data_IF_434304766169
#
_entry.id   IF_434304766169
#
_cell.length_a   1.000
_cell.length_b   1.000
_cell.length_c   1.000
_cell.angle_alpha   90.00
_cell.angle_beta   90.00
_cell.angle_gamma   90.00
#
_symmetry.space_group_name_H-M   'P 1'
#
loop_
_entity.id
_entity.type
_entity.pdbx_description
1 polymer ?
#
# COMPACT_ATOMS: atom_id res chain seq x y z
N UNK A 1 -67.77 39.81 36.56
CA UNK A 1 -66.65 39.57 36.70
C UNK A 1 -66.12 39.77 34.59
N UNK A 2 -65.28 40.74 34.63
CA UNK A 2 -64.58 40.61 33.66
C UNK A 2 -63.45 39.72 33.28
N UNK A 3 -63.53 38.81 32.11
CA UNK A 3 -63.10 37.77 31.99
C UNK A 3 -61.62 37.96 30.92
N UNK A 4 -60.30 38.23 31.11
CA UNK A 4 -59.08 38.57 30.00
C UNK A 4 -59.48 37.14 29.19
N UNK A 5 -59.95 38.34 27.95
CA UNK A 5 -59.96 37.24 26.61
C UNK A 5 -58.79 37.36 25.54
N UNK A 6 -57.90 36.73 24.98
CA UNK A 6 -56.65 36.50 24.22
C UNK A 6 -56.94 36.11 22.85
N UNK A 7 -56.98 36.86 22.12
CA UNK A 7 -57.46 36.59 20.46
C UNK A 7 -56.17 35.53 19.89
N UNK A 8 -56.19 34.48 19.52
CA UNK A 8 -55.77 33.26 19.50
C UNK A 8 -55.23 33.32 17.80
N UNK A 9 -54.12 33.88 17.33
CA UNK A 9 -54.00 34.10 16.33
C UNK A 9 -53.08 32.90 15.49
N UNK A 10 -52.98 32.03 14.09
CA UNK A 10 -51.93 31.74 13.69
C UNK A 10 -50.29 32.55 13.62
N UNK A 11 -49.58 31.92 14.54
CA UNK A 11 -48.22 32.48 14.19
C UNK A 11 -46.96 31.77 13.98
N UNK A 12 -46.21 31.88 13.03
CA UNK A 12 -45.11 31.34 12.12
C UNK A 12 -44.38 31.08 13.68
N UNK A 13 -43.65 30.04 14.14
CA UNK A 13 -42.85 29.99 15.31
C UNK A 13 -41.85 28.80 14.40
N UNK A 14 -40.94 29.20 14.44
CA UNK A 14 -39.48 28.32 14.02
C UNK A 14 -39.34 27.44 15.15
N UNK A 15 -39.58 25.84 15.25
CA UNK A 15 -39.12 25.00 16.15
C UNK A 15 -37.58 24.55 15.46
N UNK A 16 -36.64 24.65 17.16
CA UNK A 16 -35.15 23.75 16.79
C UNK A 16 -35.13 22.98 17.36
N UNK A 17 -34.55 22.01 16.90
CA UNK A 17 -33.83 20.92 17.90
C UNK A 17 -32.97 20.70 17.76
N UNK A 18 -31.96 20.63 18.42
CA UNK A 18 -30.50 19.93 19.27
C UNK A 18 -30.96 18.34 19.06
N UNK A 19 -29.67 17.92 18.33
CA UNK A 19 -29.48 16.75 17.92
C UNK A 19 -27.91 16.54 17.62
N UNK A 20 -26.97 15.24 19.06
CA UNK A 20 -26.09 14.85 19.15
C UNK A 20 -25.69 13.75 17.84
N UNK A 21 -24.67 14.50 16.81
CA UNK A 21 -24.32 13.93 15.90
C UNK A 21 -22.71 13.45 16.27
N UNK A 22 -22.49 12.08 15.69
CA UNK A 22 -21.21 11.68 15.56
C UNK A 22 -20.72 12.02 13.82
N UNK A 23 -19.45 12.55 13.50
CA UNK A 23 -19.12 13.37 12.55
C UNK A 23 -17.73 12.18 12.20
N UNK A 24 -18.17 11.89 11.31
CA UNK A 24 -16.98 11.03 10.44
C UNK A 24 -16.40 10.94 9.30
N UNK A 25 -14.71 10.87 9.14
CA UNK A 25 -14.62 11.59 7.31
C UNK A 25 -15.06 10.45 6.39
N UNK A 26 -14.82 10.50 5.15
CA UNK A 26 -15.13 9.46 4.13
C UNK A 26 -14.93 8.42 4.35
N UNK A 27 -13.36 8.09 4.90
CA UNK A 27 -12.15 7.23 4.64
C UNK A 27 -11.21 7.79 6.02
N UNK A 28 -10.86 6.20 6.55
CA UNK A 28 -9.84 6.20 7.61
C UNK A 28 -9.09 5.32 7.40
N UNK A 29 -7.92 5.42 7.39
CA UNK A 29 -7.15 4.29 6.86
C UNK A 29 -6.26 4.23 7.52
N UNK A 30 -5.58 2.82 8.47
CA UNK A 30 -4.42 2.66 9.45
C UNK A 30 -3.55 2.37 8.60
N UNK A 31 -1.87 3.21 8.45
CA UNK A 31 -1.11 3.13 7.90
C UNK A 31 -0.45 2.27 8.54
N UNK A 32 -0.10 0.98 8.28
CA UNK A 32 1.03 -0.03 9.23
C UNK A 32 1.99 -0.38 8.06
N UNK A 33 3.39 -0.43 9.01
CA UNK A 33 4.56 -1.01 7.78
C UNK A 33 4.32 -2.14 7.29
N UNK A 34 4.76 -2.77 6.14
CA UNK A 34 5.17 -4.06 5.56
C UNK A 34 6.38 -4.60 5.39
N UNK A 35 7.52 -4.47 6.26
CA UNK A 35 8.80 -4.73 6.51
C UNK A 35 8.77 -4.21 8.19
N UNK A 36 9.85 -4.75 8.55
CA UNK A 36 10.35 -4.86 9.84
C UNK A 36 11.42 -3.97 9.93
N UNK A 37 11.88 -3.30 10.87
CA UNK A 37 13.02 -2.08 11.34
C UNK A 37 12.95 -1.22 12.01
N UNK A 38 13.56 -0.43 12.30
CA UNK A 38 13.96 0.71 13.20
C UNK A 38 13.03 1.82 12.64
N UNK A 39 12.37 2.57 12.64
CA UNK A 39 12.13 4.26 11.88
C UNK A 39 13.71 4.99 12.30
N UNK A 40 13.58 5.44 11.07
CA UNK A 40 14.94 6.52 11.08
C UNK A 40 14.54 7.44 10.55
N UNK A 41 13.17 8.07 9.95
CA UNK A 41 13.08 9.62 9.83
C UNK A 41 10.99 9.34 9.80
N UNK A 42 10.80 10.60 10.21
CA UNK A 42 9.33 10.83 10.25
C UNK A 42 8.95 12.19 9.40
N UNK A 43 8.30 12.16 8.45
CA UNK A 43 8.66 13.56 7.57
C UNK A 43 7.22 13.66 7.77
N UNK A 44 6.37 13.41 8.65
CA UNK A 44 4.97 13.97 8.78
C UNK A 44 4.45 14.38 10.47
N UNK A 45 3.80 15.39 10.59
CA UNK A 45 3.38 15.75 12.06
C UNK A 45 2.04 15.47 11.78
N UNK A 46 1.89 15.16 13.26
CA UNK A 46 0.66 15.17 14.06
C UNK A 46 -0.43 15.85 13.60
N UNK A 47 -1.37 15.80 12.70
CA UNK A 47 -2.49 16.91 12.47
C UNK A 47 -2.39 17.89 11.31
N UNK A 48 -1.32 17.51 10.51
CA UNK A 48 -0.44 17.79 9.04
C UNK A 48 -1.29 17.20 8.00
N UNK A 49 -2.08 18.03 7.14
CA UNK A 49 -2.46 17.28 6.00
C UNK A 49 -1.36 16.55 4.58
N UNK A 50 -1.84 15.54 4.90
CA UNK A 50 -1.02 14.48 3.76
C UNK A 50 -1.78 13.99 2.17
N UNK A 51 -0.70 13.80 1.32
CA UNK A 51 -1.30 13.28 0.21
C UNK A 51 -1.11 12.00 -0.41
N UNK A 52 -1.79 11.35 -0.59
CA UNK A 52 -1.87 10.35 -1.40
C UNK A 52 -0.58 10.18 -2.41
N UNK A 53 0.66 8.96 -1.48
CA UNK A 53 1.93 8.82 -2.70
C UNK A 53 3.14 9.43 -1.13
N UNK A 54 2.22 10.05 -0.46
CA UNK A 54 3.44 11.04 0.29
C UNK A 54 4.17 10.17 1.48
N UNK A 55 5.39 10.07 1.24
CA UNK A 55 6.31 9.65 2.13
C UNK A 55 6.00 10.11 3.57
N UNK A 56 5.69 9.16 4.98
CA UNK A 56 5.20 9.34 6.30
C UNK A 56 6.45 9.17 6.91
N UNK A 57 6.61 8.27 6.72
CA UNK A 57 7.53 7.36 7.93
C UNK A 57 8.92 6.51 6.66
N UNK A 58 10.28 6.64 6.95
CA UNK A 58 11.00 5.65 6.22
C UNK A 58 11.71 4.79 7.34
N UNK A 59 12.14 3.55 7.09
CA UNK A 59 12.21 2.31 8.25
C UNK A 59 13.71 2.05 7.53
N UNK A 60 15.08 1.67 8.34
CA UNK A 60 16.15 1.40 7.97
C UNK A 60 15.89 1.03 6.38
N UNK A 61 16.71 1.40 5.50
CA UNK A 61 17.08 0.78 4.64
C UNK A 61 17.90 -0.16 3.88
N UNK A 62 19.43 0.17 4.98
CA UNK A 62 20.05 -0.71 4.78
C UNK A 62 20.40 -2.28 4.25
N UNK A 63 19.36 -2.73 5.50
CA UNK A 63 19.59 -4.48 5.33
C UNK A 63 18.82 -4.73 3.75
N UNK A 64 17.57 -4.05 3.29
CA UNK A 64 16.88 -3.91 2.40
C UNK A 64 17.42 -3.52 0.80
N UNK A 65 18.63 -3.09 0.84
CA UNK A 65 19.31 -1.89 -0.16
C UNK A 65 20.40 -3.23 -0.17
N UNK A 66 21.15 -4.07 0.44
CA UNK A 66 21.94 -5.14 0.46
C UNK A 66 21.45 -6.08 -0.35
N UNK A 67 20.01 -6.71 0.36
CA UNK A 67 19.62 -7.61 -0.10
C UNK A 67 19.44 -7.79 -1.79
N UNK A 68 18.73 -6.43 -2.31
CA UNK A 68 18.55 -6.13 -3.51
C UNK A 68 19.83 -5.41 -4.19
N UNK A 69 20.92 -5.61 -3.80
CA UNK A 69 22.54 -5.81 -4.58
C UNK A 69 22.75 -7.22 -4.54
N UNK A 70 22.05 -7.93 -3.78
CA UNK A 70 22.49 -9.29 -3.98
C UNK A 70 21.57 -9.99 -5.18
N UNK A 71 20.20 -9.81 -5.13
CA UNK A 71 19.47 -10.09 -6.18
C UNK A 71 19.60 -9.97 -7.32
N UNK A 72 20.14 -8.51 -7.95
CA UNK A 72 20.63 -7.95 -8.50
C UNK A 72 21.65 -8.29 -9.66
N UNK A 73 22.81 -8.74 -8.57
CA UNK A 73 24.46 -9.78 -8.84
C UNK A 73 23.85 -11.50 -9.20
N UNK A 74 22.59 -11.94 -8.85
CA UNK A 74 22.33 -12.60 -9.05
C UNK A 74 21.81 -13.12 -10.22
N UNK A 75 20.62 -12.05 -10.61
CA UNK A 75 20.16 -11.92 -12.01
C UNK A 75 21.26 -11.59 -12.77
N UNK A 76 22.06 -10.63 -13.33
CA UNK A 76 23.18 -10.67 -13.72
C UNK A 76 24.17 -11.80 -14.43
N UNK A 77 24.08 -12.77 -13.38
CA UNK A 77 24.99 -14.01 -13.06
C UNK A 77 24.24 -14.93 -13.76
N UNK A 78 22.64 -15.19 -13.79
CA UNK A 78 21.84 -15.79 -14.51
C UNK A 78 21.56 -15.56 -15.82
N UNK A 79 21.62 -14.67 -16.42
CA UNK A 79 21.77 -13.61 -17.86
C UNK A 79 23.08 -14.25 -18.21
N UNK A 80 24.12 -13.87 -17.72
CA UNK A 80 25.47 -14.89 -18.23
C UNK A 80 25.23 -15.94 -18.88
N UNK A 81 25.00 -17.00 -17.84
CA UNK A 81 24.75 -18.54 -18.14
C UNK A 81 23.51 -18.66 -19.11
N UNK A 82 22.32 -17.79 -19.73
CA UNK A 82 21.45 -18.16 -20.54
C UNK A 82 22.41 -17.67 -21.70
N UNK A 83 23.24 -16.73 -21.66
CA UNK A 83 23.49 -15.77 -22.98
C UNK A 83 24.82 -17.39 -23.23
N UNK A 84 25.18 -17.85 -22.37
CA UNK A 84 25.99 -19.24 -23.16
C UNK A 84 25.52 -20.28 -23.67
N UNK A 85 24.21 -20.50 -22.32
CA UNK A 85 23.54 -21.62 -22.85
C UNK A 85 22.93 -21.20 -24.49
N UNK A 86 22.62 -20.44 -24.91
CA UNK A 86 22.04 -20.04 -25.71
C UNK A 86 23.03 -20.22 -27.15
N UNK A 87 24.09 -19.58 -26.80
CA UNK A 87 25.56 -19.71 -28.20
C UNK A 87 25.46 -21.10 -28.18
N UNK A 88 25.53 -22.63 -27.07
CA UNK A 88 26.33 -23.38 -26.92
C UNK A 88 25.11 -24.17 -28.30
N UNK A 89 23.24 -24.07 -27.57
CA UNK A 89 22.45 -24.53 -28.55
C UNK A 89 22.71 -23.63 -29.88
N UNK A 90 22.86 -22.64 -30.42
CA UNK A 90 22.87 -22.24 -31.60
C UNK A 90 24.05 -22.52 -32.59
N UNK A 91 25.14 -23.27 -31.73
CA UNK A 91 26.27 -23.92 -32.64
C UNK A 91 26.23 -25.38 -32.57
N UNK A 92 25.83 -25.91 -31.98
CA UNK A 92 25.66 -27.56 -32.04
C UNK A 92 23.85 -27.75 -32.65
N UNK A 93 23.12 -26.83 -32.97
CA UNK A 93 22.14 -26.73 -34.20
C UNK A 93 22.67 -26.23 -35.43
N UNK A 94 23.56 -25.55 -35.45
CA UNK A 94 24.30 -25.32 -36.84
C UNK A 94 24.86 -26.65 -37.23
N UNK A 95 25.90 -27.55 -36.22
CA UNK A 95 26.79 -28.71 -36.50
C UNK A 95 25.39 -29.25 -37.24
N UNK A 96 24.61 -29.95 -36.93
CA UNK A 96 23.66 -30.76 -36.77
C UNK A 96 22.83 -30.86 -38.29
N UNK A 97 22.87 -29.37 -38.59
CA UNK A 97 22.35 -29.30 -39.97
C UNK A 97 23.49 -29.38 -41.16
N UNK A 98 24.56 -29.71 -40.82
CA UNK A 98 26.04 -29.97 -41.61
C UNK A 98 26.09 -31.65 -41.25
N UNK A 99 25.31 -32.18 -40.59
CA UNK A 99 24.82 -33.76 -40.53
C UNK A 99 26.47 -34.08 -39.61
N UNK A 100 27.10 -33.30 -38.69
CA UNK A 100 28.20 -33.88 -37.33
C UNK A 100 27.77 -34.32 -36.41
N UNK A 101 26.90 -33.89 -36.08
CA UNK A 101 26.00 -34.00 -34.61
C UNK A 101 24.73 -34.69 -34.94
N UNK A 102 24.73 -35.87 -33.58
CA UNK A 102 23.22 -36.43 -33.66
C UNK A 102 22.00 -35.71 -32.71
N UNK A 103 20.62 -35.55 -32.87
CA UNK A 103 19.41 -35.25 -32.44
C UNK A 103 19.92 -35.11 -31.14
N UNK A 104 19.93 -36.07 -30.81
CA UNK A 104 20.22 -36.14 -28.80
C UNK A 104 21.21 -34.84 -28.37
N UNK A 105 22.26 -34.69 -29.14
CA UNK A 105 23.32 -33.54 -28.78
C UNK A 105 22.48 -32.44 -28.51
N UNK A 106 21.85 -31.71 -29.89
CA UNK A 106 21.34 -30.63 -29.85
C UNK A 106 19.66 -30.74 -28.71
N UNK A 107 19.36 -31.77 -28.40
CA UNK A 107 18.17 -31.98 -27.69
C UNK A 107 18.85 -31.66 -25.95
N UNK A 108 19.55 -32.04 -26.06
CA UNK A 108 20.57 -31.62 -24.91
C UNK A 108 21.05 -29.98 -24.34
N UNK A 109 21.17 -29.90 -25.41
CA UNK A 109 21.62 -28.47 -25.09
C UNK A 109 20.47 -27.37 -25.41
N UNK A 110 19.16 -27.87 -26.38
CA UNK A 110 17.99 -26.93 -25.65
C UNK A 110 17.47 -27.19 -24.47
N UNK A 111 17.48 -28.56 -23.61
CA UNK A 111 17.27 -28.45 -22.44
C UNK A 111 17.93 -27.82 -21.60
N UNK A 112 19.40 -27.67 -21.55
CA UNK A 112 20.15 -26.68 -20.72
C UNK A 112 20.24 -25.26 -21.43
N UNK A 113 19.07 -24.82 -22.55
CA UNK A 113 19.11 -23.40 -22.50
C UNK A 113 17.57 -23.17 -22.12
N UNK A 114 17.00 -24.22 -21.69
CA UNK A 114 15.45 -23.92 -21.38
C UNK A 114 15.69 -24.33 -19.40
N UNK A 115 17.04 -24.76 -19.14
CA UNK A 115 17.28 -24.55 -17.41
C UNK A 115 17.53 -23.41 -16.93
N UNK A 116 18.69 -22.60 -17.96
CA UNK A 116 19.08 -21.19 -17.86
C UNK A 116 17.91 -19.92 -18.38
N UNK A 117 16.78 -20.68 -19.19
CA UNK A 117 15.53 -19.53 -19.05
C UNK A 117 14.98 -19.77 -17.93
N UNK A 118 14.50 -20.77 -17.66
CA UNK A 118 13.94 -20.93 -16.00
C UNK A 118 14.85 -20.62 -14.91
N UNK A 119 16.05 -20.14 -15.02
CA UNK A 119 16.97 -20.02 -13.61
C UNK A 119 16.76 -18.55 -13.84
N UNK A 120 16.99 -17.39 -15.01
CA UNK A 120 17.31 -16.45 -15.22
C UNK A 120 15.41 -15.84 -14.58
N UNK A 121 14.27 -16.29 -14.84
CA UNK A 121 13.33 -16.34 -14.65
C UNK A 121 13.48 -16.34 -13.11
N UNK A 122 13.31 -16.95 -12.51
CA UNK A 122 13.66 -17.36 -11.10
C UNK A 122 14.51 -15.83 -10.51
N UNK A 123 15.79 -15.70 -10.78
CA UNK A 123 15.99 -14.54 -10.54
C UNK A 123 15.78 -13.10 -10.44
N UNK A 124 15.29 -13.12 -11.74
CA UNK A 124 14.17 -11.75 -11.88
C UNK A 124 12.70 -12.08 -10.98
N UNK A 125 12.46 -13.01 -10.42
CA UNK A 125 10.99 -12.41 -9.32
C UNK A 125 12.29 -12.37 -8.28
N UNK A 126 13.05 -13.04 -7.78
CA UNK A 126 13.34 -12.40 -6.40
C UNK A 126 13.79 -11.33 -6.24
N UNK A 127 15.06 -10.88 -7.85
CA UNK A 127 14.80 -9.29 -7.81
C UNK A 127 13.99 -8.14 -7.35
N UNK A 128 12.62 -8.61 -8.16
CA UNK A 128 11.22 -7.98 -8.06
C UNK A 128 11.03 -8.05 -6.53
N UNK A 129 11.11 -9.14 -5.85
CA UNK A 129 10.79 -9.22 -4.50
C UNK A 129 11.60 -8.23 -3.32
N UNK A 130 12.64 -8.22 -3.65
CA UNK A 130 13.85 -7.25 -3.11
C UNK A 130 13.42 -5.85 -3.27
N UNK A 131 13.07 -5.60 -4.52
CA UNK A 131 13.34 -4.30 -5.16
C UNK A 131 11.78 -4.11 -4.13
N UNK A 132 10.68 -4.58 -3.91
CA UNK A 132 9.59 -4.18 -3.26
C UNK A 132 9.27 -4.27 -1.62
N UNK A 133 10.10 -5.13 -1.15
CA UNK A 133 10.91 -5.06 0.09
C UNK A 133 11.20 -3.40 0.39
N UNK A 134 12.49 -3.38 -0.54
CA UNK A 134 13.12 -2.30 -0.21
C UNK A 134 12.08 -0.76 -0.61
N UNK A 135 11.08 -0.87 -1.48
CA UNK A 135 10.27 0.56 -1.62
C UNK A 135 9.09 0.41 -0.45
N UNK A 136 8.52 -0.85 0.57
CA UNK A 136 7.61 -0.72 1.76
C UNK A 136 8.80 0.11 3.07
N UNK A 137 10.10 -0.36 2.54
CA UNK A 137 10.76 0.93 3.87
C UNK A 137 10.46 2.40 3.94
N UNK A 138 9.70 2.52 2.53
CA UNK A 138 9.21 4.00 2.23
C UNK A 138 7.68 4.33 2.92
N UNK A 139 7.55 4.40 3.99
CA UNK A 139 6.11 3.94 3.80
C UNK A 139 5.09 5.49 3.65
N UNK A 140 4.15 5.18 3.05
CA UNK A 140 4.05 6.11 2.16
C UNK A 140 1.85 6.21 2.11
N UNK A 141 1.38 7.61 2.50
CA UNK A 141 0.09 7.67 2.35
C UNK A 141 -0.87 6.73 1.72
N UNK A 142 -2.40 6.10 1.65
CA UNK A 142 -2.64 5.67 0.82
C UNK A 142 -3.83 6.20 -0.01
N UNK A 143 -4.08 7.71 0.86
CA UNK A 143 -5.21 8.39 0.57
C UNK A 143 -4.79 10.02 0.98
N UNK A 144 -5.38 10.98 0.67
CA UNK A 144 -5.38 12.33 0.72
C UNK A 144 -5.91 12.95 2.26
N UNK A 145 -5.66 13.42 3.18
CA UNK A 145 -6.39 13.46 4.39
C UNK A 145 -5.21 14.50 5.47
N UNK A 146 -5.84 14.16 6.70
CA UNK A 146 -4.64 14.15 7.92
C UNK A 146 -4.24 13.42 8.56
N UNK A 147 -3.22 13.77 8.63
CA UNK A 147 -2.81 12.03 9.95
C UNK A 147 -3.06 12.77 11.15
N UNK A 148 -3.29 11.99 11.90
CA UNK A 148 -3.46 11.70 13.33
C UNK A 148 -2.39 11.81 14.08
N UNK A 149 -2.87 11.12 15.63
CA UNK A 149 -1.62 11.10 16.41
C UNK A 149 -0.79 10.18 15.91
N UNK A 150 0.54 10.24 16.21
CA UNK A 150 1.98 9.48 15.93
C UNK A 150 2.30 8.35 16.98
N UNK A 151 2.44 7.77 17.79
CA UNK A 151 2.96 6.71 19.08
C UNK A 151 4.12 6.52 18.87
N UNK A 152 4.74 6.49 17.73
CA UNK A 152 5.60 6.19 17.11
C UNK A 152 7.12 7.00 17.34
N UNK A 153 8.63 7.30 17.29
CA UNK A 153 9.70 8.13 17.10
C UNK A 153 10.57 7.28 16.83
N UNK A 154 11.63 8.16 16.19
CA UNK A 154 12.90 7.91 15.48
C UNK A 154 13.62 6.95 16.17
N UNK A 155 14.07 5.78 16.09
CA UNK A 155 14.62 4.76 16.90
C UNK A 155 13.68 3.25 17.06
N UNK A 156 12.52 3.73 17.10
CA UNK A 156 11.46 2.56 17.16
C UNK A 156 11.24 1.53 15.91
N UNK A 157 11.29 0.13 17.22
CA UNK A 157 11.02 -1.35 15.88
C UNK A 157 9.92 -1.09 15.76
N UNK A 158 9.74 -1.00 14.60
CA UNK A 158 8.15 -1.96 14.09
C UNK A 158 8.31 -3.10 13.05
N UNK A 159 7.07 -3.71 13.10
CA UNK A 159 7.24 -5.01 12.10
C UNK A 159 5.83 -4.89 11.30
N UNK A 160 5.35 -5.85 10.43
CA UNK A 160 4.21 -6.14 9.81
C UNK A 160 2.93 -6.25 10.69
N UNK A 161 3.36 -6.98 11.73
CA UNK A 161 2.13 -7.64 13.19
C UNK A 161 2.28 -6.58 14.35
N UNK A 162 2.79 -5.13 14.32
CA UNK A 162 2.44 -4.01 15.01
C UNK A 162 0.76 -3.98 15.70
N UNK A 163 0.20 -3.92 16.70
CA UNK A 163 -1.14 -3.57 17.07
C UNK A 163 -1.62 -2.65 16.65
N UNK A 164 -0.74 -1.43 17.16
CA UNK A 164 -1.12 -0.11 16.68
C UNK A 164 -0.53 0.11 15.59
N UNK A 165 -1.36 1.20 14.55
CA UNK A 165 -1.17 1.97 13.25
C UNK A 165 0.08 2.56 13.21
N UNK A 166 0.94 2.75 12.44
CA UNK A 166 2.04 3.99 12.72
C UNK A 166 1.50 5.16 12.64
N UNK A 167 0.49 5.67 12.00
CA UNK A 167 -0.81 6.27 11.91
C UNK A 167 -2.06 6.19 11.19
N UNK A 168 -2.88 6.94 11.85
CA UNK A 168 -4.44 7.11 10.95
C UNK A 168 -4.47 8.19 10.02
N UNK A 169 -4.52 7.59 8.74
CA UNK A 169 -4.50 9.21 7.89
C UNK A 169 -6.67 9.25 7.42
N UNK A 170 -7.18 10.28 8.16
CA UNK A 170 -8.44 10.65 7.63
C UNK A 170 -8.39 11.40 6.49
N UNK A 171 -9.47 10.80 5.36
CA UNK A 171 -10.17 11.77 4.62
C UNK A 171 -11.20 12.31 5.14
N UNK A 172 -10.88 13.74 5.24
CA UNK A 172 -11.77 14.64 5.29
C UNK A 172 -12.52 15.39 4.20
N UNK A 173 -12.63 15.01 3.08
CA UNK A 173 -12.58 15.86 1.97
C UNK A 173 -14.53 16.03 2.33
N UNK A 174 -14.89 14.89 2.27
CA UNK A 174 -16.35 14.84 2.46
C UNK A 174 -16.58 14.17 4.16
N UNK A 175 -17.87 14.66 4.89
CA UNK A 175 -17.97 14.41 6.36
C UNK A 175 -19.27 13.96 6.52
N UNK A 176 -19.50 12.72 6.83
CA UNK A 176 -20.86 12.31 7.19
C UNK A 176 -21.39 12.37 8.37
N UNK A 177 -22.49 13.33 9.12
CA UNK A 177 -23.11 12.92 10.44
C UNK A 177 -24.25 11.80 10.50
N UNK A 178 -23.68 11.32 11.50
CA UNK A 178 -24.41 9.95 11.80
C UNK A 178 -25.19 10.78 13.20
N UNK A 179 -26.78 10.83 13.26
CA UNK A 179 -27.29 10.83 14.00
C UNK A 179 -28.32 9.98 14.21
N UNK A 180 -28.88 9.50 15.32
CA UNK A 180 -30.14 8.82 15.80
C UNK A 180 -31.09 9.48 15.86
N UNK A 181 -31.99 9.18 15.45
CA UNK A 181 -33.79 9.03 15.42
C UNK A 181 -34.62 8.56 15.54
N UNK A 182 -35.21 8.76 16.12
CA UNK A 182 -36.57 7.82 16.39
C UNK A 182 -37.75 7.28 15.33
N UNK A 183 -38.37 6.54 14.82
CA UNK A 183 -39.31 6.46 13.59
C UNK A 183 -40.34 7.38 13.90
N UNK A 184 -40.84 8.01 15.04
CA UNK A 184 -41.49 9.17 14.96
C UNK A 184 -41.40 10.41 15.01
N UNK A 185 -40.36 10.87 14.99
CA UNK A 185 -39.28 12.09 14.73
C UNK A 185 -38.89 12.15 13.30
N UNK A 186 -38.19 11.55 12.77
CA UNK A 186 -38.46 10.53 11.34
C UNK A 186 -39.66 10.84 10.43
N UNK A 187 -40.65 10.55 10.87
CA UNK A 187 -42.16 10.97 10.28
C UNK A 187 -42.89 12.39 10.37
N UNK A 188 -42.14 13.02 10.87
CA UNK A 188 -42.58 14.46 11.45
C UNK A 188 -41.40 15.21 10.43
N UNK A 189 -40.05 15.07 10.30
CA UNK A 189 -39.72 15.55 9.36
C UNK A 189 -39.78 15.77 7.82
N UNK A 190 -40.70 14.70 7.51
CA UNK A 190 -41.35 14.97 6.04
C UNK A 190 -42.15 15.67 5.41
N UNK A 191 -43.25 16.08 6.71
CA UNK A 191 -44.23 16.99 6.47
C UNK A 191 -43.80 18.48 6.78
#
# INVERSE_FOLDING_TARGET
AQYKTVLVGKRHMTLTREYSARLTGRQIVEVRPQVSGCITRILTAEGQAVRKGQTLFIIDQVPYRAALEIAVAARKSAEARLATAKMNYENESRLQQGNVVGDVSVQSMRNALSEAEAALAQAKAQETNARNNLSYTEVKSPVNGMASMIPWHVGSLVSSNISEPLVTVADDSEMYAYFSNTTGQTLRLRD
#
